data_IF_275067999778
#
_entry.id   IF_275067999778
#
_cell.length_a   1.000
_cell.length_b   1.000
_cell.length_c   1.000
_cell.angle_alpha   90.00
_cell.angle_beta   90.00
_cell.angle_gamma   90.00
#
_symmetry.space_group_name_H-M   'P 1'
#
loop_
_entity.id
_entity.type
_entity.pdbx_description
1 polymer ?
#
# COMPACT_ATOMS: atom_id res chain seq x y z
N UNK A 1 27.61 27.41 0.93
CA UNK A 1 26.75 27.75 0.35
C UNK A 1 26.04 26.79 -0.49
N UNK A 2 26.57 25.74 -1.83
CA UNK A 2 25.47 25.03 -2.53
C UNK A 2 24.66 23.92 -1.69
N UNK A 3 24.96 24.21 -0.51
CA UNK A 3 24.43 22.79 -0.36
C UNK A 3 23.00 23.18 0.93
N UNK A 4 23.08 24.94 1.66
CA UNK A 4 22.37 25.24 2.32
C UNK A 4 21.06 26.08 1.41
N UNK A 5 21.25 26.66 -0.08
CA UNK A 5 20.77 26.16 -1.38
C UNK A 5 19.99 25.22 -1.41
N UNK A 6 20.78 23.96 -1.85
CA UNK A 6 19.98 22.71 -2.16
C UNK A 6 18.94 22.10 -1.30
N UNK A 7 19.73 22.59 0.12
CA UNK A 7 19.02 22.00 1.01
C UNK A 7 17.65 22.59 1.61
N UNK A 8 17.45 24.19 1.37
CA UNK A 8 16.29 24.83 1.23
C UNK A 8 15.27 24.52 0.26
N UNK A 9 16.29 24.46 -1.37
CA UNK A 9 15.32 23.71 -2.80
C UNK A 9 14.62 21.89 -2.45
N UNK A 10 15.82 21.00 -1.50
CA UNK A 10 14.97 19.98 -1.68
C UNK A 10 13.79 20.22 -0.36
N UNK A 11 13.86 20.75 0.73
CA UNK A 11 12.88 21.74 2.05
C UNK A 11 11.81 21.76 0.96
N UNK A 12 11.90 22.97 0.28
CA UNK A 12 10.61 23.82 -0.26
C UNK A 12 9.60 22.77 -1.37
N UNK A 13 10.49 21.80 -1.95
CA UNK A 13 10.07 20.87 -3.19
C UNK A 13 9.77 19.47 -2.39
N UNK A 14 10.14 18.85 -0.91
CA UNK A 14 9.26 18.21 -0.35
C UNK A 14 8.17 18.69 0.58
N UNK A 15 8.15 19.79 0.51
CA UNK A 15 7.25 19.86 1.94
C UNK A 15 5.81 20.73 0.95
N UNK A 16 6.40 21.19 -0.33
CA UNK A 16 5.46 21.03 -1.37
C UNK A 16 4.59 19.99 -2.04
N UNK A 17 5.40 18.69 -2.13
CA UNK A 17 5.15 17.25 -2.68
C UNK A 17 4.49 16.75 -1.56
N UNK A 18 4.33 16.60 -0.43
CA UNK A 18 3.91 16.43 0.44
C UNK A 18 2.10 16.77 0.98
N UNK A 19 2.68 18.52 0.51
CA UNK A 19 1.25 18.56 0.35
C UNK A 19 0.01 19.06 -0.39
N UNK A 20 0.53 18.51 -1.59
CA UNK A 20 0.16 18.16 -2.72
C UNK A 20 -0.52 16.43 -2.94
N UNK A 21 0.01 15.53 -1.78
CA UNK A 21 -0.28 14.39 -2.13
C UNK A 21 -0.87 14.15 -1.06
N UNK A 22 -0.67 14.25 0.27
CA UNK A 22 -1.56 14.72 1.48
C UNK A 22 -2.56 15.31 1.72
N UNK A 23 -2.72 16.51 1.48
CA UNK A 23 -4.13 17.59 1.52
C UNK A 23 -4.83 17.86 0.38
N UNK A 24 -3.83 17.41 -1.03
CA UNK A 24 -4.60 17.49 -2.26
C UNK A 24 -3.84 19.48 -2.78
N UNK A 25 -3.38 19.90 -1.83
CA UNK A 25 -3.26 21.39 -2.32
C UNK A 25 -2.04 21.49 -2.78
N UNK A 26 -2.05 21.92 -4.11
CA UNK A 26 -1.13 22.44 -5.05
C UNK A 26 -0.43 23.98 -5.05
N UNK A 27 0.60 23.90 -5.91
CA UNK A 27 1.35 25.51 -5.76
C UNK A 27 -0.01 26.14 -6.87
N UNK A 28 -0.09 27.29 -6.87
CA UNK A 28 -0.96 28.29 -8.03
C UNK A 28 -0.12 28.52 -8.94
N UNK A 29 1.47 29.19 -7.88
CA UNK A 29 2.24 29.79 -9.03
C UNK A 29 3.61 29.74 -8.58
N UNK A 30 4.34 29.87 -9.71
CA UNK A 30 5.80 29.50 -9.00
C UNK A 30 6.58 30.87 -8.26
N UNK A 31 5.82 31.54 -7.20
CA UNK A 31 6.60 32.35 -6.82
C UNK A 31 5.90 32.33 -5.30
N UNK A 32 5.10 30.90 -4.97
CA UNK A 32 4.89 30.04 -4.05
C UNK A 32 5.92 29.49 -3.03
N UNK A 33 6.68 28.67 -4.23
CA UNK A 33 7.66 27.38 -3.89
C UNK A 33 9.43 28.56 -3.50
N UNK A 34 8.99 29.94 -4.64
CA UNK A 34 10.28 30.68 -4.13
C UNK A 34 10.12 31.21 -2.79
N UNK A 35 8.79 31.64 -2.66
CA UNK A 35 8.37 32.14 -0.75
C UNK A 35 8.57 31.26 0.47
N UNK A 36 8.85 29.71 -0.16
CA UNK A 36 8.65 28.84 1.34
C UNK A 36 10.23 28.28 1.19
N UNK A 37 11.17 28.81 0.35
CA UNK A 37 12.39 28.48 0.08
C UNK A 37 13.09 29.38 1.24
N UNK A 38 12.56 31.30 0.93
CA UNK A 38 13.05 32.00 1.09
C UNK A 38 12.84 31.88 2.65
N UNK A 39 11.62 31.48 3.12
CA UNK A 39 10.86 31.96 4.34
C UNK A 39 12.07 30.65 5.46
N UNK A 40 11.81 28.86 4.70
CA UNK A 40 13.18 28.04 5.51
C UNK A 40 14.58 29.15 5.68
N UNK A 41 15.04 29.61 4.50
CA UNK A 41 15.81 30.43 4.82
C UNK A 41 15.73 31.51 5.26
N UNK A 42 15.05 31.92 5.60
CA UNK A 42 15.07 32.90 6.77
C UNK A 42 14.84 32.39 8.55
N UNK A 43 14.34 31.55 8.45
CA UNK A 43 14.05 30.30 9.47
C UNK A 43 15.61 29.55 10.02
N UNK A 44 16.21 29.18 9.02
CA UNK A 44 17.45 28.70 9.37
C UNK A 44 18.75 29.55 9.59
N UNK A 45 18.38 30.76 9.31
CA UNK A 45 19.22 32.03 10.00
C UNK A 45 20.19 32.32 10.89
N UNK A 46 19.63 31.42 12.54
CA UNK A 46 20.35 31.50 13.32
C UNK A 46 21.35 30.97 13.46
N UNK A 47 20.98 29.71 12.93
CA UNK A 47 21.63 28.37 13.05
C UNK A 47 23.11 28.85 11.75
N UNK A 48 23.32 29.03 10.82
CA UNK A 48 24.07 29.42 10.03
C UNK A 48 25.11 30.26 11.13
N UNK A 49 26.24 29.61 10.10
CA UNK A 49 27.64 29.92 9.79
C UNK A 49 27.98 32.20 9.58
N UNK A 50 28.36 32.55 10.75
CA UNK A 50 28.32 34.10 10.02
C UNK A 50 28.57 34.59 8.77
N UNK A 51 29.14 33.55 8.25
CA UNK A 51 29.53 34.07 7.04
C UNK A 51 28.04 33.88 5.60
N UNK A 52 27.24 32.57 5.84
CA UNK A 52 26.02 32.50 5.43
C UNK A 52 25.32 33.47 5.59
N UNK A 53 24.73 34.18 6.76
CA UNK A 53 24.04 34.72 7.17
C UNK A 53 24.61 36.29 6.36
N UNK A 54 25.29 36.82 6.26
CA UNK A 54 25.68 38.03 5.62
C UNK A 54 25.26 37.63 3.79
N UNK A 55 25.44 36.88 3.17
CA UNK A 55 24.56 36.13 2.15
C UNK A 55 23.51 36.11 2.33
N UNK A 56 22.39 35.51 2.93
CA UNK A 56 21.14 35.25 2.98
C UNK A 56 20.03 36.78 3.66
N UNK A 57 21.06 38.30 4.12
CA UNK A 57 20.77 39.19 3.97
C UNK A 57 20.62 39.81 2.83
N UNK A 58 21.87 39.67 1.67
CA UNK A 58 22.15 40.19 0.68
C UNK A 58 21.10 40.08 -0.57
N UNK A 59 20.65 38.64 -0.50
CA UNK A 59 19.80 37.83 -0.75
C UNK A 59 18.28 38.59 -1.04
N UNK A 60 17.76 38.88 0.13
CA UNK A 60 16.91 39.22 0.98
C UNK A 60 16.70 40.77 0.20
N UNK A 61 17.84 41.36 0.44
CA UNK A 61 17.27 42.60 0.41
C UNK A 61 17.44 43.08 -1.06
N UNK A 62 18.09 42.19 -2.10
CA UNK A 62 17.66 42.24 -3.87
C UNK A 62 16.51 41.99 -3.70
N UNK A 63 15.98 40.81 -2.81
CA UNK A 63 14.15 41.02 -3.53
C UNK A 63 13.34 41.67 -2.74
N UNK A 64 13.79 42.59 -1.94
CA UNK A 64 12.91 43.82 -1.61
C UNK A 64 13.19 44.83 -2.90
N UNK A 65 14.29 44.99 -3.03
CA UNK A 65 14.90 46.07 -3.80
C UNK A 65 13.95 45.74 -5.33
N UNK A 66 14.06 44.76 -5.95
CA UNK A 66 12.81 44.01 -6.85
C UNK A 66 11.20 44.27 -6.70
N UNK A 67 11.02 44.54 -5.70
CA UNK A 67 9.70 44.64 -5.46
C UNK A 67 9.08 46.26 -5.30
N UNK A 68 9.80 47.32 -5.24
CA UNK A 68 9.63 48.37 -4.93
C UNK A 68 10.04 49.57 -5.90
N UNK A 69 10.24 49.10 -7.22
CA UNK A 69 10.57 50.37 -8.06
C UNK A 69 11.07 51.33 -8.00
N UNK A 70 12.08 51.58 -8.74
CA UNK A 70 12.65 52.59 -9.75
C UNK A 70 14.02 53.81 -8.70
N UNK A 71 14.47 54.62 -9.14
CA UNK A 71 15.49 54.47 -10.82
C UNK A 71 16.57 55.38 -10.15
N UNK A 72 17.94 54.70 -10.92
CA UNK A 72 19.02 55.81 -11.16
C UNK A 72 20.64 55.41 -10.67
N UNK A 73 21.12 54.51 -11.12
CA UNK A 73 22.49 54.42 -11.29
C UNK A 73 23.63 55.74 -10.62
N UNK A 74 24.47 55.50 -10.04
CA UNK A 74 25.74 55.51 -9.97
C UNK A 74 26.85 54.31 -9.12
N UNK A 75 27.73 54.39 -10.19
CA UNK A 75 28.71 53.41 -10.24
C UNK A 75 29.74 53.04 -9.03
N UNK A 76 30.05 51.74 -8.22
CA UNK A 76 31.03 51.54 -7.77
C UNK A 76 31.18 50.56 -8.60
N UNK A 77 32.66 49.75 -8.27
CA UNK A 77 33.37 49.15 -9.49
C UNK A 77 33.70 47.83 -8.00
N UNK A 78 32.65 46.72 -8.52
CA UNK A 78 33.59 45.71 -7.57
C UNK A 78 33.40 44.18 -9.03
N UNK A 79 34.44 43.63 -8.65
CA UNK A 79 34.25 42.57 -10.31
C UNK A 79 33.53 41.20 -9.91
N UNK A 80 32.51 41.32 -10.54
CA UNK A 80 31.47 40.41 -11.07
C UNK A 80 32.18 39.09 -11.34
N UNK A 81 31.90 37.70 -10.04
CA UNK A 81 32.61 36.59 -10.69
C UNK A 81 31.95 36.07 -11.93
N UNK A 82 32.44 35.81 -12.94
CA UNK A 82 31.43 34.96 -14.33
C UNK A 82 31.53 33.65 -13.54
N UNK A 83 29.70 33.74 -13.22
CA UNK A 83 29.40 32.62 -13.58
C UNK A 83 29.18 31.79 -14.63
N UNK A 84 30.28 30.78 -15.11
CA UNK A 84 30.57 30.41 -16.35
C UNK A 84 28.77 29.85 -16.28
N UNK A 85 28.63 29.66 -17.36
CA UNK A 85 26.70 28.92 -18.16
C UNK A 85 26.41 27.35 -17.75
N UNK A 86 27.81 26.45 -17.18
CA UNK A 86 26.90 25.26 -17.26
C UNK A 86 25.73 25.02 -16.01
N UNK A 87 25.70 25.34 -14.90
CA UNK A 87 25.22 25.67 -13.73
C UNK A 87 23.90 25.51 -14.15
N UNK A 88 23.52 26.98 -14.80
CA UNK A 88 21.78 27.49 -15.14
C UNK A 88 21.19 26.50 -16.01
N UNK A 89 21.92 25.84 -17.14
CA UNK A 89 21.87 24.77 -17.65
C UNK A 89 21.29 23.13 -17.08
N UNK A 90 22.12 22.56 -16.28
CA UNK A 90 22.11 21.71 -15.70
C UNK A 90 20.60 21.84 -14.86
N UNK A 91 20.70 23.08 -13.91
CA UNK A 91 19.73 23.32 -13.38
C UNK A 91 18.09 23.79 -13.98
N UNK A 92 18.47 24.09 -15.17
CA UNK A 92 16.97 23.74 -16.15
C UNK A 92 16.69 22.58 -16.98
N UNK A 93 17.75 21.74 -16.63
CA UNK A 93 17.74 20.08 -17.38
C UNK A 93 16.97 19.42 -16.18
N UNK A 94 17.32 19.71 -15.13
CA UNK A 94 16.64 19.18 -13.56
C UNK A 94 15.52 19.74 -13.33
N UNK A 95 15.09 20.87 -13.29
CA UNK A 95 13.73 21.55 -13.46
C UNK A 95 13.03 20.90 -14.80
N UNK A 96 13.47 20.76 -15.85
CA UNK A 96 12.80 20.12 -16.99
C UNK A 96 12.60 18.64 -17.04
N UNK A 97 13.29 17.96 -15.91
CA UNK A 97 13.70 16.63 -16.13
C UNK A 97 12.69 16.42 -14.64
N UNK A 98 12.33 17.01 -13.55
CA UNK A 98 11.30 16.74 -12.28
C UNK A 98 9.86 17.33 -13.19
N UNK A 99 9.56 18.55 -13.94
CA UNK A 99 8.28 18.43 -14.98
C UNK A 99 7.76 17.35 -15.53
N UNK A 100 9.00 16.79 -16.34
CA UNK A 100 8.56 15.09 -16.65
C UNK A 100 8.04 14.43 -15.90
N UNK A 101 8.59 13.94 -14.35
CA UNK A 101 7.95 13.56 -13.38
C UNK A 101 6.69 13.74 -13.02
N UNK A 102 6.41 14.72 -12.54
CA UNK A 102 5.38 15.93 -12.13
C UNK A 102 4.03 15.71 -13.11
N UNK A 103 4.60 15.58 -15.00
CA UNK A 103 3.33 15.61 -15.67
C UNK A 103 3.53 14.30 -16.33
N UNK A 104 3.78 12.78 -15.39
CA UNK A 104 2.60 11.44 -15.67
C UNK A 104 1.82 11.35 -15.27
N UNK A 105 1.03 12.45 -14.83
CA UNK A 105 -0.47 12.40 -14.70
C UNK A 105 -1.63 12.57 -16.33
N UNK A 106 -1.58 11.32 -16.93
CA UNK A 106 -1.95 11.30 -18.06
C UNK A 106 -2.42 10.28 -18.75
N UNK A 107 -1.16 9.10 -18.61
CA UNK A 107 -1.35 8.08 -18.81
C UNK A 107 -2.36 7.20 -18.54
N UNK A 108 -3.75 6.87 -18.88
CA UNK A 108 -4.86 6.14 -19.00
C UNK A 108 -4.38 4.92 -18.50
N UNK A 109 -4.89 3.97 -17.27
CA UNK A 109 -3.87 3.53 -16.66
C UNK A 109 -4.21 1.97 -17.52
N UNK A 110 -3.73 1.17 -17.63
CA UNK A 110 -3.60 -0.04 -18.89
C UNK A 110 -4.72 -0.71 -17.99
N UNK A 111 -5.05 -0.77 -16.82
CA UNK A 111 -6.17 -1.35 -16.06
C UNK A 111 -7.15 -0.84 -15.91
N UNK A 112 -8.58 -1.20 -16.50
CA UNK A 112 -9.80 -1.35 -16.62
C UNK A 112 -10.36 -1.99 -15.12
N UNK A 113 -10.32 -2.50 -14.61
CA UNK A 113 -10.69 -3.32 -13.46
C UNK A 113 -9.77 -3.74 -12.63
N UNK A 114 -9.80 -4.02 -10.90
CA UNK A 114 -9.88 -4.95 -9.91
C UNK A 114 -10.16 -5.85 -9.55
N UNK A 115 -9.73 -7.43 -9.51
CA UNK A 115 -10.55 -8.46 -9.36
C UNK A 115 -9.45 -8.90 -7.97
N UNK A 116 -9.77 -8.58 -6.37
CA UNK A 116 -9.17 -8.94 -5.25
C UNK A 116 -9.87 -10.06 -4.29
N UNK A 117 -8.86 -10.57 -3.82
CA UNK A 117 -8.72 -12.06 -2.88
C UNK A 117 -8.06 -11.20 -1.96
N UNK A 118 -8.55 -12.06 -0.44
CA UNK A 118 -7.86 -12.14 0.52
C UNK A 118 -8.53 -11.62 1.30
N UNK A 119 -8.05 -11.30 2.95
CA UNK A 119 -8.67 -11.70 3.97
C UNK A 119 -8.59 -10.09 4.77
N UNK A 120 -8.91 -10.07 6.05
CA UNK A 120 -9.22 -8.01 7.11
C UNK A 120 -8.19 -7.64 5.99
N UNK A 121 -6.99 -7.70 5.85
CA UNK A 121 -6.76 -6.61 4.74
C UNK A 121 -6.66 -6.02 3.27
N UNK A 122 -7.88 -6.95 3.08
CA UNK A 122 -8.39 -6.70 1.77
C UNK A 122 -10.00 -6.57 1.63
N UNK A 123 -10.59 -6.76 2.58
CA UNK A 123 -12.03 -6.70 2.80
C UNK A 123 -12.63 -5.22 2.90
N UNK A 124 -13.34 -5.30 1.76
CA UNK A 124 -14.29 -3.98 1.61
C UNK A 124 -15.67 -4.06 1.94
N UNK A 125 -15.84 -4.72 2.64
CA UNK A 125 -17.65 -4.88 3.42
C UNK A 125 -18.04 -6.41 3.41
N UNK A 126 -17.65 -7.33 3.16
CA UNK A 126 -18.06 -9.02 2.70
C UNK A 126 -18.34 -9.44 4.26
N UNK A 127 -18.06 -9.59 4.87
CA UNK A 127 -17.82 -10.17 6.00
C UNK A 127 -19.19 -9.63 7.09
N UNK A 128 -19.06 -8.26 6.97
CA UNK A 128 -20.03 -7.46 7.80
C UNK A 128 -21.52 -7.68 7.07
N UNK A 129 -21.61 -7.77 5.84
CA UNK A 129 -23.05 -8.50 4.97
C UNK A 129 -22.88 -10.06 5.18
N UNK A 130 -21.80 -10.69 5.26
CA UNK A 130 -21.95 -12.47 5.26
C UNK A 130 -22.74 -12.42 6.76
N UNK A 131 -21.84 -12.39 7.79
CA UNK A 131 -22.22 -12.37 9.05
C UNK A 131 -23.83 -11.81 9.31
N UNK A 132 -24.59 -10.71 9.12
CA UNK A 132 -25.38 -9.91 9.85
C UNK A 132 -26.84 -10.52 9.70
N UNK A 133 -26.71 -11.89 8.49
CA UNK A 133 -28.07 -12.86 8.67
C UNK A 133 -27.76 -14.15 9.51
N UNK A 134 -26.50 -14.11 9.71
CA UNK A 134 -25.95 -15.80 10.42
C UNK A 134 -25.73 -15.79 11.82
N UNK A 135 -24.75 -14.70 12.03
CA UNK A 135 -24.20 -14.28 13.49
C UNK A 135 -24.64 -12.91 14.43
N UNK A 136 -26.18 -13.36 14.92
CA UNK A 136 -26.66 -12.05 15.43
C UNK A 136 -25.52 -11.78 16.97
N UNK A 137 -25.27 -10.39 16.47
CA UNK A 137 -23.99 -9.70 17.25
C UNK A 137 -23.53 -8.60 16.96
N UNK A 138 -23.21 -7.57 17.78
CA UNK A 138 -22.30 -6.65 17.17
C UNK A 138 -20.82 -6.78 16.30
N UNK A 139 -20.85 -6.99 15.30
CA UNK A 139 -19.57 -7.19 14.28
C UNK A 139 -19.05 -5.53 14.31
N UNK A 140 -17.77 -5.91 15.24
CA UNK A 140 -17.18 -4.81 15.12
C UNK A 140 -16.90 -3.67 14.12
N UNK A 141 -16.32 -4.25 12.81
CA UNK A 141 -16.26 -3.20 11.66
C UNK A 141 -17.80 -2.61 10.93
N UNK A 142 -18.65 -2.97 11.74
CA UNK A 142 -20.20 -2.46 12.06
C UNK A 142 -20.39 -1.08 12.76
N UNK A 143 -18.92 -0.47 13.64
CA UNK A 143 -19.26 0.26 14.02
C UNK A 143 -17.78 0.98 14.37
N UNK A 144 -18.07 2.05 14.68
CA UNK A 144 -16.58 3.12 14.90
C UNK A 144 -15.77 2.35 16.03
N UNK A 145 -14.37 2.42 15.63
CA UNK A 145 -13.58 4.01 14.98
C UNK A 145 -13.74 3.21 13.79
N UNK A 146 -14.20 2.12 12.92
CA UNK A 146 -13.99 1.74 11.45
C UNK A 146 -14.51 2.19 10.60
N UNK A 147 -13.57 3.04 9.32
CA UNK A 147 -14.17 3.93 8.48
C UNK A 147 -13.89 5.24 8.94
N UNK A 148 -13.54 5.62 9.99
CA UNK A 148 -13.98 7.17 10.77
C UNK A 148 -12.95 8.07 9.98
N UNK A 149 -11.57 7.79 9.20
CA UNK A 149 -10.61 8.97 8.74
C UNK A 149 -11.02 9.35 7.32
N UNK A 150 -11.41 8.52 6.84
CA UNK A 150 -11.45 8.77 5.55
C UNK A 150 -13.24 8.72 4.74
N UNK A 151 -14.17 7.62 5.07
CA UNK A 151 -15.44 7.18 4.99
C UNK A 151 -16.52 8.24 6.10
N UNK A 152 -15.90 8.40 7.03
CA UNK A 152 -16.81 9.02 8.56
C UNK A 152 -17.90 8.29 8.28
N UNK A 153 -17.85 6.65 8.52
CA UNK A 153 -18.73 6.03 8.62
C UNK A 153 -18.19 4.37 8.61
N UNK A 154 -19.00 3.92 9.08
CA UNK A 154 -18.27 2.21 9.38
C UNK A 154 -18.84 1.37 8.07
N UNK A 155 -17.73 1.29 7.18
CA UNK A 155 -17.68 0.23 6.16
C UNK A 155 -17.92 -1.58 5.74
N UNK A 156 -17.41 -1.75 7.21
CA UNK A 156 -17.20 -3.34 6.86
C UNK A 156 -15.62 -3.45 6.91
N UNK A 157 -14.68 -2.77 6.46
CA UNK A 157 -12.77 -2.74 6.66
C UNK A 157 -12.54 -2.68 8.18
N UNK A 158 -11.59 -3.77 8.16
CA UNK A 158 -10.75 -3.81 9.51
C UNK A 158 -9.68 -2.63 9.92
N UNK A 159 -10.24 -1.28 9.27
CA UNK A 159 -9.48 -0.23 9.53
C UNK A 159 -10.47 1.13 9.46
N UNK A 160 -9.55 2.08 10.44
CA UNK A 160 -10.38 3.76 10.46
C UNK A 160 -10.47 4.00 9.33
N UNK A 161 -9.89 3.62 8.50
CA UNK A 161 -10.41 4.49 6.65
C UNK A 161 -9.78 3.50 5.63
N UNK A 162 -8.91 3.83 4.95
CA UNK A 162 -8.91 2.76 3.82
C UNK A 162 -7.79 1.68 3.74
N UNK A 163 -7.88 0.82 3.09
CA UNK A 163 -6.88 -0.31 2.86
C UNK A 163 -6.40 -0.11 1.53
N UNK A 164 -4.87 -0.92 1.80
CA UNK A 164 -4.11 -0.98 1.20
C UNK A 164 -4.76 -1.01 -0.55
N UNK A 165 -5.91 -2.13 -0.87
CA UNK A 165 -6.76 -2.04 -2.11
C UNK A 165 -7.13 -0.76 -2.88
N UNK A 166 -7.48 -0.03 -1.54
CA UNK A 166 -7.93 1.69 -2.02
C UNK A 166 -7.07 2.78 -2.39
N UNK A 167 -5.90 2.60 -1.94
CA UNK A 167 -5.09 3.24 -2.13
C UNK A 167 -4.09 2.63 -4.07
N UNK A 168 -4.07 1.21 -4.30
CA UNK A 168 -3.73 0.41 -5.51
C UNK A 168 -5.16 1.55 -6.48
N UNK A 169 -6.54 1.05 -6.20
CA UNK A 169 -7.30 1.33 -7.20
C UNK A 169 -7.16 3.42 -7.19
N UNK A 170 -7.05 4.09 -6.26
CA UNK A 170 -6.70 5.49 -6.78
C UNK A 170 -5.71 5.78 -7.71
N UNK A 171 -4.20 4.78 -7.21
CA UNK A 171 -3.08 5.18 -8.23
C UNK A 171 -3.38 4.85 -9.59
N UNK A 172 -4.24 4.10 -9.87
CA UNK A 172 -4.75 3.57 -11.13
C UNK A 172 -5.54 4.23 -11.72
N UNK A 173 -6.35 5.34 -11.31
CA UNK A 173 -7.43 5.82 -11.58
C UNK A 173 -8.81 5.78 -11.41
N UNK A 174 -8.78 4.23 -10.45
CA UNK A 174 -10.32 3.32 -10.55
C UNK A 174 -11.07 3.67 -9.58
N UNK A 175 -12.17 3.80 -10.02
CA UNK A 175 -13.20 3.17 -8.41
C UNK A 175 -12.79 2.50 -7.39
N UNK A 176 -13.10 3.06 -5.98
CA UNK A 176 -13.10 2.10 -4.75
C UNK A 176 -13.94 0.72 -5.03
N UNK A 177 -12.80 -0.60 -5.12
CA UNK A 177 -13.65 -1.89 -5.16
C UNK A 177 -14.53 -2.03 -4.36
N UNK A 178 -15.94 -1.87 -4.79
CA UNK A 178 -17.40 -3.03 -4.28
C UNK A 178 -16.81 -4.36 -3.67
N UNK A 179 -17.74 -4.94 -2.28
CA UNK A 179 -17.42 -6.01 -1.90
C UNK A 179 -18.15 -7.00 -2.88
N UNK A 180 -18.17 -7.94 -2.85
CA UNK A 180 -19.47 -8.39 -4.02
C UNK A 180 -20.39 -9.26 -3.08
N UNK A 181 -20.88 -9.07 -2.27
CA UNK A 181 -21.98 -9.65 -1.25
C UNK A 181 -22.75 -8.22 -1.32
N UNK A 182 -22.18 -7.03 -2.17
CA UNK A 182 -23.34 -5.72 -1.69
C UNK A 182 -24.24 -5.68 -2.69
N UNK A 183 -25.29 -5.58 -2.56
CA UNK A 183 -26.78 -5.58 -3.17
C UNK A 183 -26.21 -4.29 -4.28
N UNK A 184 -27.16 -4.71 -5.56
CA UNK A 184 -27.58 -3.54 -7.01
C UNK A 184 -25.62 -2.79 -7.13
N UNK A 185 -24.32 -3.46 -6.77
CA UNK A 185 -23.19 -3.32 -7.37
C UNK A 185 -23.15 -3.40 -8.95
N UNK A 186 -23.03 -2.31 -9.66
CA UNK A 186 -22.01 -2.51 -10.63
C UNK A 186 -20.67 -2.61 -10.62
N UNK A 187 -20.31 -4.25 -11.05
CA UNK A 187 -19.09 -4.65 -10.70
C UNK A 187 -17.84 -4.51 -12.40
N UNK A 188 -18.27 -3.46 -13.01
CA UNK A 188 -17.72 -3.27 -14.84
C UNK A 188 -16.30 -2.77 -13.88
N UNK A 189 -15.99 -2.27 -12.87
CA UNK A 189 -14.65 -1.62 -12.81
C UNK A 189 -14.13 -2.63 -11.72
N UNK A 190 -14.47 -3.57 -11.54
CA UNK A 190 -13.77 -4.49 -10.58
C UNK A 190 -14.99 -5.22 -9.32
N UNK A 191 -14.51 -5.84 -8.41
CA UNK A 191 -15.19 -6.17 -7.55
C UNK A 191 -13.80 -7.35 -6.43
N UNK A 192 -14.30 -7.65 -5.29
CA UNK A 192 -13.70 -7.61 -4.18
C UNK A 192 -14.44 -8.68 -3.34
N UNK A 193 -13.60 -10.38 -3.29
CA UNK A 193 -13.94 -10.95 -3.09
C UNK A 193 -13.79 -11.23 -1.20
N UNK A 194 -13.03 -10.50 -1.05
CA UNK A 194 -11.90 -10.53 0.03
C UNK A 194 -12.64 -10.82 1.43
N UNK A 195 -12.68 -11.80 2.69
CA UNK A 195 -13.45 -11.36 3.77
C UNK A 195 -12.18 -11.84 4.90
N UNK A 196 -13.01 -10.75 6.21
CA UNK A 196 -12.33 -11.03 7.05
C UNK A 196 -12.22 -12.24 7.99
N UNK A 197 -11.04 -12.89 8.41
CA UNK A 197 -10.94 -13.49 8.62
C UNK A 197 -10.59 -15.07 7.96
N UNK A 198 -10.49 -14.49 6.86
CA UNK A 198 -10.86 -15.72 5.42
C UNK A 198 -9.05 -16.48 5.78
N UNK A 199 -9.35 -17.99 6.10
CA UNK A 199 -8.19 -18.47 5.64
C UNK A 199 -7.63 -19.43 4.34
N UNK A 200 -6.57 -19.53 3.91
CA UNK A 200 -5.98 -19.77 2.66
C UNK A 200 -6.72 -21.52 2.31
N UNK A 201 -6.90 -21.97 3.80
CA UNK A 201 -7.64 -23.81 4.04
C UNK A 201 -9.20 -23.59 3.97
N UNK A 202 -9.94 -24.06 3.29
CA UNK A 202 -11.11 -24.60 3.56
C UNK A 202 -11.60 -24.84 4.62
N UNK A 203 -12.56 -24.78 5.01
CA UNK A 203 -13.12 -24.82 6.61
C UNK A 203 -12.95 -26.59 6.61
N UNK A 204 -14.05 -27.16 6.17
CA UNK A 204 -14.20 -28.84 6.13
C UNK A 204 -12.86 -29.44 6.23
N UNK A 205 -12.09 -28.92 5.88
CA UNK A 205 -10.44 -29.67 5.86
C UNK A 205 -9.61 -29.19 7.32
N UNK A 206 -9.80 -27.91 7.82
CA UNK A 206 -9.26 -27.53 8.75
C UNK A 206 -10.21 -28.17 9.89
N UNK A 207 -11.76 -28.43 10.09
CA UNK A 207 -12.40 -29.35 11.59
C UNK A 207 -11.84 -30.70 10.75
N UNK A 208 -11.67 -31.09 9.39
CA UNK A 208 -11.02 -32.62 9.40
C UNK A 208 -9.61 -32.60 10.22
N UNK A 209 -8.73 -31.81 10.40
CA UNK A 209 -7.56 -31.80 11.63
C UNK A 209 -7.74 -31.35 12.93
N UNK A 210 -9.09 -31.35 13.27
CA UNK A 210 -9.15 -31.42 14.69
C UNK A 210 -9.11 -29.44 15.28
N UNK A 211 -8.94 -28.82 14.54
CA UNK A 211 -8.85 -27.60 14.69
C UNK A 211 -10.35 -27.04 14.84
N UNK A 212 -10.16 -26.19 15.19
CA UNK A 212 -11.79 -25.63 15.89
C UNK A 212 -11.01 -24.11 15.31
N UNK A 213 -12.61 -23.30 14.43
CA UNK A 213 -12.44 -22.08 13.21
C UNK A 213 -13.89 -21.06 14.22
N UNK A 214 -13.35 -20.45 15.19
CA UNK A 214 -14.70 -19.53 15.71
C UNK A 214 -14.72 -18.37 15.26
N UNK A 215 -15.65 -17.33 14.43
CA UNK A 215 -16.88 -17.95 14.05
C UNK A 215 -16.29 -18.97 13.07
N UNK A 216 -17.37 -19.56 12.86
CA UNK A 216 -16.48 -21.05 11.80
C UNK A 216 -16.90 -20.04 10.09
N UNK A 217 -16.29 -19.21 9.52
CA UNK A 217 -16.47 -18.66 8.49
C UNK A 217 -16.12 -19.48 7.39
N UNK A 218 -17.07 -19.83 6.81
CA UNK A 218 -17.27 -20.30 6.02
C UNK A 218 -16.69 -19.44 4.20
N UNK A 219 -15.69 -18.74 4.05
CA UNK A 219 -15.28 -18.00 3.41
C UNK A 219 -13.77 -17.92 2.91
N UNK A 220 -13.14 -19.22 3.06
CA UNK A 220 -12.17 -19.43 2.82
C UNK A 220 -11.51 -18.73 1.67
N UNK A 221 -9.94 -18.66 1.22
CA UNK A 221 -9.78 -18.87 -0.23
C UNK A 221 -10.61 -19.46 -1.31
N UNK A 222 -10.66 -20.59 -1.15
CA UNK A 222 -11.77 -21.47 -1.77
C UNK A 222 -12.60 -21.26 -2.43
N UNK A 223 -13.71 -20.50 -1.31
CA UNK A 223 -15.05 -19.76 -1.39
C UNK A 223 -15.09 -18.57 -2.46
N UNK A 224 -13.58 -17.77 -1.87
CA UNK A 224 -13.85 -16.75 -2.79
C UNK A 224 -13.75 -16.92 -4.32
N UNK A 225 -12.92 -18.03 -4.65
CA UNK A 225 -12.69 -18.14 -5.49
C UNK A 225 -13.89 -19.09 -6.78
N UNK A 226 -14.71 -19.55 -6.12
CA UNK A 226 -16.27 -20.22 -6.40
C UNK A 226 -16.97 -19.25 -6.51
N UNK A 227 -17.17 -17.81 -5.67
CA UNK A 227 -18.14 -16.77 -6.17
C UNK A 227 -17.30 -16.39 -7.33
N UNK A 228 -16.01 -15.67 -7.24
CA UNK A 228 -15.48 -15.65 -8.69
C UNK A 228 -15.61 -16.45 -10.17
N UNK A 229 -15.47 -17.95 -10.03
CA UNK A 229 -16.12 -18.61 -10.65
C UNK A 229 -17.33 -18.13 -11.40
N UNK A 230 -18.51 -18.25 -10.47
CA UNK A 230 -20.29 -17.92 -10.21
C UNK A 230 -20.40 -16.34 -10.83
N UNK A 231 -19.31 -15.47 -10.25
CA UNK A 231 -19.50 -14.22 -11.33
C UNK A 231 -19.03 -14.16 -12.79
N UNK A 232 -17.93 -14.64 -13.32
CA UNK A 232 -16.69 -14.73 -14.16
C UNK A 232 -18.21 -14.52 -15.37
N UNK A 233 -19.10 -15.01 -15.94
CA UNK A 233 -19.97 -14.68 -16.62
C UNK A 233 -20.39 -13.88 -16.90
N UNK A 234 -20.62 -13.12 -15.95
CA UNK A 234 -21.40 -11.81 -15.84
C UNK A 234 -20.67 -10.99 -16.30
N UNK A 235 -19.27 -10.83 -15.83
CA UNK A 235 -18.06 -10.04 -16.29
C UNK A 235 -17.66 -9.72 -17.31
N UNK A 236 -17.85 -10.91 -18.36
CA UNK A 236 -17.64 -10.67 -19.59
C UNK A 236 -18.86 -10.55 -20.66
N UNK A 237 -19.72 -10.41 -19.75
CA UNK A 237 -20.80 -10.39 -21.07
C UNK A 237 -20.93 -8.39 -21.39
N UNK A 238 -20.98 -8.42 -22.86
CA UNK A 238 -20.81 -7.10 -23.28
C UNK A 238 -19.13 -6.54 -23.17
N UNK A 239 -18.44 -6.97 -22.26
CA UNK A 239 -17.40 -6.34 -22.37
C UNK A 239 -15.83 -6.59 -23.53
N UNK A 240 -16.28 -7.41 -24.48
CA UNK A 240 -15.39 -7.50 -25.65
C UNK A 240 -14.59 -9.21 -25.19
N UNK A 241 -13.99 -9.71 -25.33
CA UNK A 241 -12.89 -10.90 -25.28
C UNK A 241 -12.03 -10.54 -24.24
N UNK A 242 -11.56 -9.16 -24.18
CA UNK A 242 -10.48 -8.90 -23.28
C UNK A 242 -10.62 -8.25 -21.83
N UNK A 243 -11.88 -8.38 -21.15
CA UNK A 243 -11.83 -7.88 -19.84
C UNK A 243 -10.74 -8.39 -18.73
N UNK A 244 -10.41 -9.46 -18.68
CA UNK A 244 -9.68 -10.06 -17.82
C UNK A 244 -8.33 -9.55 -18.26
N UNK A 245 -7.57 -9.31 -19.33
CA UNK A 245 -6.41 -8.92 -19.12
C UNK A 245 -6.28 -7.50 -19.22
N UNK A 246 -7.41 -6.37 -19.17
CA UNK A 246 -7.22 -5.31 -18.69
C UNK A 246 -7.74 -5.15 -16.95
N UNK A 247 -7.50 -7.01 -16.57
CA UNK A 247 -7.79 -5.86 -14.80
C UNK A 247 -6.59 -6.60 -14.42
N UNK A 248 -6.19 -5.67 -13.16
CA UNK A 248 -5.37 -6.29 -12.19
C UNK A 248 -6.02 -7.31 -11.28
N UNK A 249 -5.51 -8.46 -11.23
CA UNK A 249 -5.72 -9.55 -10.03
C UNK A 249 -4.77 -9.61 -8.74
N UNK A 250 -5.53 -8.58 -7.63
CA UNK A 250 -4.79 -8.95 -6.30
C UNK A 250 -5.38 -10.17 -5.96
N UNK A 251 -4.42 -10.93 -5.39
CA UNK A 251 -4.27 -11.97 -4.65
C UNK A 251 -3.51 -11.39 -3.21
N UNK A 252 -4.27 -11.10 -2.30
CA UNK A 252 -4.19 -10.69 -1.24
C UNK A 252 -3.68 -11.50 -0.21
N UNK A 253 -3.19 -11.03 1.34
CA UNK A 253 -2.79 -11.82 2.06
C UNK A 253 -3.29 -13.07 2.56
N UNK A 254 -2.79 -14.02 2.57
CA UNK A 254 -2.99 -15.71 3.09
C UNK A 254 -2.06 -16.30 3.90
N UNK A 255 -2.37 -17.02 5.18
CA UNK A 255 -1.67 -18.22 5.89
C UNK A 255 -1.94 -17.34 6.95
N UNK A 256 -2.01 -15.93 7.41
CA UNK A 256 -2.08 -15.08 8.77
C UNK A 256 -3.06 -16.15 9.36
N UNK A 257 -4.25 -16.36 9.18
CA UNK A 257 -5.56 -16.63 9.56
C UNK A 257 -5.79 -18.17 10.12
N UNK A 258 -4.71 -18.46 8.97
CA UNK A 258 -4.79 -20.37 9.02
C UNK A 258 -3.88 -20.51 10.65
N UNK A 259 -3.06 -19.82 10.75
CA UNK A 259 -2.04 -19.83 11.85
C UNK A 259 -2.81 -19.31 13.21
N UNK A 260 -3.73 -18.19 12.83
CA UNK A 260 -3.86 -17.68 14.41
C UNK A 260 -5.06 -19.13 14.54
N UNK A 261 -5.47 -19.52 13.46
CA UNK A 261 -6.86 -20.72 14.12
C UNK A 261 -5.75 -22.26 14.45
N UNK A 262 -4.50 -22.28 14.16
CA UNK A 262 -3.19 -23.44 14.87
C UNK A 262 -3.13 -22.87 16.24
N UNK A 263 -2.95 -21.81 16.25
CA UNK A 263 -2.20 -21.19 17.36
C UNK A 263 -3.65 -21.55 19.25
N UNK A 264 -4.77 -20.92 18.10
CA UNK A 264 -5.88 -21.05 19.24
C UNK A 264 -6.16 -22.71 19.50
N UNK A 265 -5.85 -23.25 18.68
CA UNK A 265 -5.87 -24.76 19.02
C UNK A 265 -5.00 -25.07 19.87
N UNK A 266 -4.06 -24.74 20.54
CA UNK A 266 -2.89 -25.12 20.90
C UNK A 266 -1.84 -25.45 20.58
N UNK A 267 -1.81 -25.53 19.16
CA UNK A 267 -0.74 -26.09 18.41
C UNK A 267 0.38 -25.43 18.31
N UNK A 268 1.52 -26.11 18.54
CA UNK A 268 3.31 -25.53 18.22
C UNK A 268 4.00 -24.46 17.06
N UNK A 269 4.30 -23.89 17.42
CA UNK A 269 4.56 -23.39 16.00
C UNK A 269 5.67 -24.39 14.91
N UNK A 270 5.85 -25.60 15.10
CA UNK A 270 6.26 -26.69 15.12
C UNK A 270 5.38 -27.48 13.82
N UNK A 271 4.23 -27.46 14.47
CA UNK A 271 2.86 -28.30 14.21
C UNK A 271 2.48 -27.09 13.74
N UNK A 272 2.15 -26.22 13.81
CA UNK A 272 1.48 -25.26 12.47
C UNK A 272 2.46 -24.80 10.98
N UNK A 273 3.80 -25.39 11.17
CA UNK A 273 4.76 -25.72 10.01
C UNK A 273 4.76 -26.30 9.06
N UNK A 274 3.79 -27.19 9.77
CA UNK A 274 3.34 -28.48 8.43
C UNK A 274 2.54 -28.17 7.47
N UNK A 275 1.79 -27.26 8.00
CA UNK A 275 0.65 -26.44 7.16
C UNK A 275 0.72 -25.95 6.00
N UNK A 276 2.15 -25.16 6.25
CA UNK A 276 2.70 -23.70 5.07
C UNK A 276 2.50 -24.51 3.28
N UNK A 277 2.98 -25.86 3.28
CA UNK A 277 2.77 -25.90 2.00
C UNK A 277 1.55 -25.70 1.35
N UNK A 278 0.94 -26.96 2.33
CA UNK A 278 -0.96 -26.61 1.73
C UNK A 278 -1.48 -25.33 1.50
N UNK A 279 -0.93 -24.31 2.43
CA UNK A 279 -1.09 -22.82 2.46
C UNK A 279 -0.99 -22.19 0.88
N UNK A 280 0.45 -22.45 0.81
CA UNK A 280 1.02 -22.21 -0.53
C UNK A 280 0.26 -23.07 -1.80
N UNK A 281 -0.19 -24.07 -1.75
CA UNK A 281 -0.93 -24.29 -2.98
C UNK A 281 -1.95 -24.04 -2.89
N UNK A 282 -3.07 -23.78 -2.07
CA UNK A 282 -3.93 -22.87 -1.86
C UNK A 282 -3.71 -21.90 -2.86
N UNK A 283 -2.97 -20.73 -1.78
CA UNK A 283 -2.43 -19.74 -2.82
C UNK A 283 -2.37 -20.00 -3.98
N UNK A 284 -1.96 -21.10 -4.67
CA UNK A 284 -1.43 -20.95 -5.95
C UNK A 284 -2.24 -21.68 -7.14
N UNK A 285 -3.49 -22.57 -6.50
CA UNK A 285 -4.24 -22.78 -7.05
C UNK A 285 -5.27 -21.69 -7.52
N UNK A 286 -5.71 -20.06 -6.46
CA UNK A 286 -5.96 -18.95 -6.82
C UNK A 286 -5.52 -18.04 -7.99
N UNK A 287 -4.21 -18.47 -8.00
CA UNK A 287 -3.37 -17.74 -9.29
C UNK A 287 -3.40 -18.62 -10.49
N UNK A 288 -3.91 -19.72 -10.48
CA UNK A 288 -4.01 -20.45 -11.60
C UNK A 288 -5.56 -20.11 -11.89
N UNK A 289 -6.32 -20.49 -11.01
CA UNK A 289 -8.08 -20.31 -11.29
C UNK A 289 -8.19 -18.87 -11.72
N UNK A 290 -7.76 -17.72 -11.34
CA UNK A 290 -7.55 -16.58 -12.07
C UNK A 290 -6.85 -16.61 -13.70
N UNK A 291 -6.54 -17.73 -13.72
CA UNK A 291 -5.56 -18.09 -15.01
C UNK A 291 -6.69 -18.72 -16.12
N UNK A 292 -7.77 -19.43 -15.80
CA UNK A 292 -8.39 -20.09 -16.82
C UNK A 292 -8.41 -19.23 -18.23
N UNK A 293 -8.27 -18.51 -18.98
CA UNK A 293 -8.11 -17.63 -20.15
C UNK A 293 -6.83 -17.18 -20.74
N UNK A 294 -6.12 -17.51 -21.04
CA UNK A 294 -4.44 -17.08 -21.36
C UNK A 294 -4.07 -15.57 -21.70
N UNK A 295 -4.92 -14.70 -22.26
CA UNK A 295 -5.00 -13.38 -22.48
C UNK A 295 -4.67 -12.42 -20.86
N UNK A 296 -2.87 -12.50 -21.33
CA UNK A 296 -2.18 -11.12 -20.74
C UNK A 296 -1.95 -10.92 -19.32
N UNK A 297 -2.86 -11.97 -18.41
CA UNK A 297 -3.53 -10.81 -17.00
C UNK A 297 -1.53 -10.69 -15.86
N UNK A 298 -2.59 -10.10 -15.28
CA UNK A 298 -1.47 -9.32 -14.52
C UNK A 298 -1.90 -9.45 -12.85
N UNK A 299 -1.39 -10.58 -12.28
CA UNK A 299 -1.67 -11.02 -10.80
C UNK A 299 -0.58 -10.51 -10.11
N UNK A 300 -1.14 -9.52 -8.49
CA UNK A 300 -0.11 -9.70 -7.70
C UNK A 300 -0.62 -10.26 -6.72
N UNK A 301 0.28 -10.95 -6.47
CA UNK A 301 0.50 -11.92 -5.06
C UNK A 301 1.33 -11.40 -3.87
N UNK A 302 0.31 -11.04 -2.46
CA UNK A 302 0.89 -10.84 -1.49
C UNK A 302 1.80 -11.88 -0.88
N UNK A 303 2.87 -11.60 -0.61
CA UNK A 303 3.46 -12.09 0.61
C UNK A 303 2.80 -12.04 2.11
N UNK A 304 2.88 -13.11 3.24
CA UNK A 304 2.55 -13.01 4.39
C UNK A 304 3.30 -11.80 5.35
N UNK A 305 2.86 -11.13 6.03
CA UNK A 305 3.65 -9.83 6.42
C UNK A 305 3.78 -10.60 8.26
N UNK A 306 4.87 -9.69 8.84
CA UNK A 306 5.52 -10.33 10.03
C UNK A 306 4.59 -10.68 11.09
N UNK A 307 3.81 -12.03 11.31
CA UNK A 307 3.18 -12.67 12.19
C UNK A 307 3.10 -12.20 13.58
N UNK A 308 4.69 -12.80 13.60
CA UNK A 308 4.78 -12.52 15.20
C UNK A 308 4.67 -11.39 15.89
N UNK A 309 4.56 -10.18 15.53
CA UNK A 309 4.17 -8.67 15.44
C UNK A 309 2.53 -8.47 15.53
N UNK A 310 1.71 -9.55 15.58
CA UNK A 310 0.14 -9.15 15.68
C UNK A 310 -0.16 -9.09 17.04
N UNK A 311 -0.84 -8.40 17.56
CA UNK A 311 -1.32 -7.85 18.83
C UNK A 311 -1.94 -9.25 18.97
N UNK A 312 -2.89 -9.66 18.28
CA UNK A 312 -3.67 -11.50 18.45
C UNK A 312 -2.33 -12.57 18.35
N UNK A 313 -1.58 -12.65 17.99
CA UNK A 313 -0.53 -13.38 18.19
C UNK A 313 0.62 -12.84 19.52
N UNK A 314 0.86 -11.78 19.81
CA UNK A 314 1.69 -11.70 20.98
C UNK A 314 0.79 -12.24 22.19
N UNK A 315 -0.37 -11.60 22.48
CA UNK A 315 -1.61 -11.91 23.36
C UNK A 315 -1.76 -13.30 23.68
N UNK A 316 -2.06 -13.93 22.29
CA UNK A 316 -2.44 -15.45 22.99
C UNK A 316 -0.66 -16.62 22.96
N UNK A 317 -0.11 -15.72 22.36
CA UNK A 317 1.32 -16.40 23.03
C UNK A 317 2.39 -15.77 23.78
N UNK A 318 1.82 -15.21 24.58
CA UNK A 318 2.19 -14.19 25.70
C UNK A 318 3.36 -14.58 26.37
N UNK A 319 4.40 -14.29 26.49
CA UNK A 319 5.47 -15.11 27.27
C UNK A 319 6.20 -14.56 28.26
N UNK A 320 6.54 -14.89 29.26
CA UNK A 320 7.82 -13.63 30.20
C UNK A 320 9.35 -14.02 29.70
N UNK A 321 9.20 -14.72 28.94
CA UNK A 321 10.83 -14.85 28.47
C UNK A 321 11.28 -13.84 27.50
N UNK A 322 11.75 -13.11 27.73
CA UNK A 322 12.11 -11.82 26.50
C UNK A 322 12.98 -12.26 25.63
N UNK A 323 13.63 -13.69 25.80
CA UNK A 323 14.70 -13.90 24.57
C UNK A 323 13.74 -14.38 24.04
N UNK A 324 12.68 -14.65 23.73
CA UNK A 324 11.40 -15.02 22.93
C UNK A 324 11.30 -14.40 21.53
N UNK A 325 11.37 -12.76 22.19
CA UNK A 325 11.16 -11.70 21.31
C UNK A 325 12.44 -11.17 20.52
N UNK A 326 12.40 -10.43 19.55
CA UNK A 326 13.31 -10.00 19.18
C UNK A 326 13.53 -8.39 19.39
N UNK A 327 14.10 -8.14 18.41
CA UNK A 327 13.83 -6.13 18.99
C UNK A 327 13.10 -5.11 18.91
N UNK A 328 11.91 -5.84 18.28
CA UNK A 328 10.98 -4.73 17.91
C UNK A 328 9.84 -5.54 18.90
N UNK A 329 10.06 -5.94 19.62
CA UNK A 329 9.21 -7.08 20.60
C UNK A 329 8.09 -7.97 19.83
N UNK A 330 8.47 -8.76 18.73
CA UNK A 330 7.93 -9.29 18.03
C UNK A 330 8.42 -11.00 18.10
N UNK A 331 7.32 -11.99 18.47
CA UNK A 331 7.47 -13.10 18.44
C UNK A 331 8.72 -13.76 17.63
N UNK A 332 9.90 -14.15 17.71
CA UNK A 332 11.07 -14.46 16.54
C UNK A 332 10.27 -15.91 16.19
N UNK A 333 9.77 -16.94 16.74
CA UNK A 333 9.35 -18.22 16.20
C UNK A 333 8.02 -17.80 14.99
N UNK A 334 7.05 -16.88 15.65
CA UNK A 334 5.92 -16.78 14.67
C UNK A 334 6.52 -16.10 13.18
N UNK A 335 7.78 -15.06 13.39
CA UNK A 335 8.25 -14.59 12.09
C UNK A 335 8.76 -15.37 11.73
N UNK A 336 9.33 -16.18 12.34
CA UNK A 336 10.13 -17.63 11.45
C UNK A 336 9.70 -18.14 10.61
N UNK A 337 8.31 -18.46 11.11
CA UNK A 337 7.31 -19.20 10.79
C UNK A 337 6.70 -18.59 9.13
N UNK A 338 5.93 -17.61 9.21
CA UNK A 338 5.64 -16.43 8.23
C UNK A 338 7.00 -16.36 7.14
N UNK A 339 8.19 -15.82 7.73
CA UNK A 339 9.42 -16.06 6.56
C UNK A 339 9.50 -17.21 5.51
N UNK A 340 8.84 -18.41 6.44
CA UNK A 340 9.38 -20.25 6.20
C UNK A 340 7.89 -19.78 5.30
N UNK A 341 7.16 -20.12 4.86
CA UNK A 341 6.13 -19.47 4.28
C UNK A 341 6.07 -18.70 3.01
N UNK A 342 6.87 -17.27 3.39
CA UNK A 342 6.90 -16.73 2.42
C UNK A 342 8.23 -17.37 1.04
N UNK A 343 9.20 -18.10 1.85
CA UNK A 343 9.97 -18.75 1.18
C UNK A 343 9.82 -19.53 0.16
N UNK A 344 8.32 -20.44 0.62
CA UNK A 344 7.99 -21.35 -0.16
C UNK A 344 7.16 -20.90 -1.71
N UNK A 345 6.46 -19.76 -0.94
CA UNK A 345 5.07 -19.10 -1.87
C UNK A 345 6.04 -18.48 -2.93
N UNK A 346 6.99 -17.92 -2.93
CA UNK A 346 8.74 -17.28 -3.75
C UNK A 346 8.67 -18.26 -4.85
N UNK A 347 9.55 -19.56 -4.18
CA UNK A 347 9.23 -20.76 -5.32
C UNK A 347 8.71 -21.25 -6.08
N UNK A 348 7.22 -21.18 -5.56
CA UNK A 348 6.05 -21.67 -6.17
C UNK A 348 5.46 -20.40 -7.65
N UNK A 349 5.57 -19.08 -6.80
CA UNK A 349 5.62 -18.20 -7.87
C UNK A 349 6.75 -18.30 -9.15
N UNK A 350 7.70 -18.51 -9.00
CA UNK A 350 8.96 -18.52 -9.95
C UNK A 350 8.59 -19.88 -11.08
N UNK A 351 7.95 -21.17 -10.29
CA UNK A 351 7.17 -22.09 -11.10
C UNK A 351 6.25 -21.92 -11.71
N UNK A 352 4.82 -21.10 -11.05
CA UNK A 352 4.29 -20.12 -11.85
C UNK A 352 4.04 -19.19 -12.90
N UNK A 353 5.24 -18.70 -12.96
CA UNK A 353 6.09 -17.71 -13.87
C UNK A 353 6.38 -18.51 -14.95
N UNK A 354 6.91 -19.93 -14.79
CA UNK A 354 7.35 -20.64 -16.19
C UNK A 354 6.15 -21.38 -16.51
N UNK A 355 5.01 -22.01 -15.56
CA UNK A 355 3.69 -22.71 -16.49
C UNK A 355 3.28 -21.52 -16.93
N UNK A 356 3.22 -20.33 -16.50
CA UNK A 356 2.55 -19.23 -17.38
C UNK A 356 2.82 -17.94 -17.80
N UNK A 357 3.47 -18.20 -19.07
CA UNK A 357 4.77 -17.20 -19.69
C UNK A 357 3.64 -15.99 -20.52
N UNK A 358 2.76 -16.07 -20.69
CA UNK A 358 1.79 -14.47 -21.03
C UNK A 358 1.13 -13.77 -19.80
N UNK A 359 1.23 -15.14 -18.51
CA UNK A 359 0.69 -13.83 -17.22
C UNK A 359 1.87 -13.23 -16.43
N UNK A 360 1.56 -12.05 -16.26
CA UNK A 360 2.43 -11.29 -15.13
C UNK A 360 2.36 -11.78 -14.29
N UNK A 361 2.96 -12.08 -13.46
CA UNK A 361 3.16 -12.55 -11.84
C UNK A 361 3.47 -11.69 -11.37
N UNK A 362 3.04 -10.81 -10.18
CA UNK A 362 4.06 -10.34 -9.43
C UNK A 362 4.18 -10.37 -7.77
N UNK A 363 5.46 -11.28 -7.04
CA UNK A 363 5.92 -11.20 -5.85
C UNK A 363 5.76 -9.80 -4.65
N UNK A 364 4.60 -9.00 -4.10
CA UNK A 364 4.81 -8.56 -3.31
C UNK A 364 5.08 -8.53 -2.06
N UNK A 365 6.06 -7.99 -1.62
CA UNK A 365 6.82 -8.17 0.06
C UNK A 365 5.81 -7.24 0.80
N UNK A 366 5.08 -7.91 1.90
CA UNK A 366 4.77 -7.10 3.13
C UNK A 366 5.53 -7.08 4.48
N UNK A 367 6.54 -8.12 4.39
CA UNK A 367 7.42 -8.34 5.96
C UNK A 367 7.78 -6.86 5.76
N UNK A 368 8.94 -6.47 5.22
CA UNK A 368 9.88 -5.53 5.55
C UNK A 368 9.00 -4.26 5.91
N UNK A 369 8.13 -3.42 4.84
CA UNK A 369 7.15 -1.98 5.50
C UNK A 369 6.89 -2.50 6.22
N UNK A 370 5.72 -3.68 6.71
CA UNK A 370 5.27 -3.33 7.77
C UNK A 370 6.07 -3.54 9.36
N UNK A 371 7.08 -4.13 8.85
CA UNK A 371 8.22 -4.61 10.13
C UNK A 371 8.89 -2.68 10.08
N UNK A 372 8.69 -2.32 8.95
CA UNK A 372 9.73 -0.73 9.58
C UNK A 372 8.26 0.20 9.81
N UNK A 373 7.11 0.15 9.45
CA UNK A 373 6.11 0.86 10.80
C UNK A 373 6.26 0.58 11.92
N UNK A 374 6.03 -1.13 12.89
CA UNK A 374 6.39 -1.31 13.84
C UNK A 374 7.25 -0.38 14.53
N UNK A 375 8.84 0.07 13.61
CA UNK A 375 9.71 0.86 14.47
C UNK A 375 8.97 2.32 15.16
N UNK A 376 8.15 2.76 14.47
CA UNK A 376 7.57 4.12 14.62
C UNK A 376 6.12 4.05 15.56
N UNK A 377 5.56 3.06 16.20
CA UNK A 377 4.96 3.22 17.06
C UNK A 377 5.95 2.59 18.58
#
# INVERSE_FOLDING_TARGET
MAWVGFGALAWALWTTRNKALIEGIYIKHPADLLYKLVSFLQLWKPLSRAQDRRHVEWLAAKHLESKNGSPNIQAASSKQPSMRTPHAALLLLFILSCSRVAYSGGGRSRFTSIISFGDSYADTGNLVRWADPVLPGPNPFNNLPYGETFFGYPTGRATDGRLVLDFIAQALGLPLVPPYLAKGSNFSAGVNFAVAGAPALNLTYLQGQNLTVEPPINRSLHDQLDWFQKLKPSLCKGKGADFFGSSLFVMGEFGGNDYNFLMSCNRTVEQARVYAPQIVDSISRGVEIGDTDPARRQVVVADIFPIGCLPAILTMLASPNNMEYDGHGCLKSMNKLGRYQSSLLRRRIKVLRYKYPHTKIIATEYYRPVLACVLVA
#
